data_IF_453838702340
#
_entry.id   IF_453838702340
#
_cell.length_a   1.000
_cell.length_b   1.000
_cell.length_c   1.000
_cell.angle_alpha   90.00
_cell.angle_beta   90.00
_cell.angle_gamma   90.00
#
_symmetry.space_group_name_H-M   'P 1'
#
loop_
_entity.id
_entity.type
_entity.pdbx_description
1 polymer ?
#
# COMPACT_ATOMS: atom_id res chain seq x y z
N UNK A 1 18.33 -29.69 1.90
CA UNK A 1 19.05 -29.04 3.35
C UNK A 1 18.31 -28.47 4.48
N UNK A 2 18.80 -28.37 5.44
CA UNK A 2 18.01 -28.12 6.57
C UNK A 2 17.16 -26.63 6.97
N UNK A 3 16.58 -26.19 7.75
CA UNK A 3 15.90 -25.04 7.58
C UNK A 3 16.84 -24.25 8.34
N UNK A 4 17.69 -24.91 9.09
CA UNK A 4 18.46 -23.84 10.37
C UNK A 4 19.47 -23.43 9.46
N UNK A 5 19.69 -23.99 7.84
CA UNK A 5 21.04 -23.89 6.97
C UNK A 5 20.98 -22.71 6.36
N UNK A 6 19.56 -22.05 6.61
CA UNK A 6 18.93 -20.89 5.21
C UNK A 6 19.56 -19.54 6.05
N UNK A 7 20.72 -19.85 6.96
CA UNK A 7 20.62 -18.54 7.89
C UNK A 7 20.07 -17.72 8.90
N UNK A 8 20.72 -16.95 9.72
CA UNK A 8 19.88 -16.38 10.76
C UNK A 8 19.16 -14.86 10.06
N UNK A 9 18.25 -14.92 10.79
CA UNK A 9 17.67 -13.63 10.75
C UNK A 9 18.22 -12.29 11.34
N UNK A 10 18.19 -11.52 10.03
CA UNK A 10 19.36 -10.04 10.06
C UNK A 10 18.48 -9.59 11.26
N UNK A 11 19.94 -9.25 12.21
CA UNK A 11 19.55 -8.20 13.28
C UNK A 11 20.06 -6.77 13.23
N UNK A 12 19.43 -5.56 13.67
CA UNK A 12 20.53 -4.50 13.24
C UNK A 12 20.37 -3.83 14.95
N UNK A 13 21.10 -3.62 15.64
CA UNK A 13 20.36 -2.96 17.44
C UNK A 13 19.87 -3.77 17.95
N UNK A 14 20.17 -5.05 18.25
CA UNK A 14 19.34 -5.66 18.40
C UNK A 14 17.82 -6.17 18.07
N UNK A 15 17.48 -5.49 16.94
CA UNK A 15 16.22 -5.52 16.50
C UNK A 15 15.97 -6.21 14.52
N UNK A 16 14.97 -6.82 14.80
CA UNK A 16 14.77 -7.81 13.46
C UNK A 16 14.55 -7.07 12.25
N UNK A 17 15.76 -7.14 11.68
CA UNK A 17 15.64 -6.37 10.19
C UNK A 17 14.39 -6.92 9.29
N UNK A 18 13.47 -6.07 8.64
CA UNK A 18 12.36 -6.45 8.07
C UNK A 18 11.82 -5.74 6.95
N UNK A 19 11.05 -5.86 6.23
CA UNK A 19 11.20 -5.23 4.40
C UNK A 19 9.79 -4.37 5.33
N UNK A 20 8.99 -3.84 4.87
CA UNK A 20 8.33 -2.47 4.38
C UNK A 20 8.24 -2.17 3.14
N UNK A 21 6.83 -1.64 2.37
CA UNK A 21 7.02 -0.78 1.17
C UNK A 21 7.37 0.66 1.24
N UNK A 22 7.66 0.98 2.02
CA UNK A 22 7.72 2.51 2.69
C UNK A 22 9.42 2.92 3.06
N UNK A 23 10.09 4.09 2.86
CA UNK A 23 10.83 4.15 3.13
C UNK A 23 11.60 4.61 4.33
N UNK A 24 11.51 3.32 5.14
CA UNK A 24 12.56 3.67 6.31
C UNK A 24 13.85 2.87 6.55
N UNK A 25 14.47 3.13 7.86
CA UNK A 25 15.96 2.73 7.99
C UNK A 25 15.69 0.82 8.47
N UNK A 26 16.85 0.15 7.99
CA UNK A 26 17.08 -0.97 8.90
C UNK A 26 16.73 -0.93 10.27
N UNK A 27 15.96 -1.94 10.67
CA UNK A 27 15.75 -2.40 11.98
C UNK A 27 14.81 -1.04 12.97
N UNK A 28 14.32 -0.43 11.91
CA UNK A 28 13.27 1.07 12.31
C UNK A 28 12.65 0.38 13.47
N UNK A 29 11.98 1.25 14.02
CA UNK A 29 11.06 0.92 15.44
C UNK A 29 9.71 0.92 14.67
N UNK A 30 8.67 0.32 15.20
CA UNK A 30 7.36 0.50 15.13
C UNK A 30 7.01 1.74 15.76
N UNK A 31 6.18 2.79 14.97
CA UNK A 31 5.57 3.79 15.75
C UNK A 31 3.98 3.28 15.71
N UNK A 32 3.68 3.02 17.64
CA UNK A 32 2.40 2.61 17.36
C UNK A 32 1.52 3.66 17.90
N UNK A 33 0.59 3.48 17.15
CA UNK A 33 -0.80 5.05 17.25
C UNK A 33 -1.73 4.07 16.93
N UNK A 34 -3.16 4.29 17.84
CA UNK A 34 -4.66 4.16 17.36
C UNK A 34 -5.07 5.72 16.69
N UNK A 35 -4.02 6.59 16.46
CA UNK A 35 -4.79 7.37 15.41
C UNK A 35 -3.46 8.06 14.59
N UNK A 36 -3.47 7.20 13.26
CA UNK A 36 -2.66 7.70 12.48
C UNK A 36 -2.20 8.93 11.74
N UNK A 37 -3.66 9.86 12.05
CA UNK A 37 -3.41 10.95 10.96
C UNK A 37 -3.32 12.50 12.44
N UNK A 38 -3.64 12.00 13.24
CA UNK A 38 -3.48 12.51 14.54
C UNK A 38 -1.98 12.67 14.63
N UNK A 39 -0.93 11.41 15.09
CA UNK A 39 0.35 11.31 14.76
C UNK A 39 1.09 12.11 13.82
N UNK A 40 0.27 12.27 12.21
CA UNK A 40 0.79 12.65 11.14
C UNK A 40 0.98 14.22 11.69
N UNK A 41 -0.12 14.79 11.95
CA UNK A 41 -0.39 16.56 12.51
C UNK A 41 0.96 16.92 13.47
N UNK A 42 0.84 15.48 14.69
CA UNK A 42 2.04 15.79 15.36
C UNK A 42 3.11 15.80 14.30
N UNK A 43 3.44 14.87 13.96
CA UNK A 43 4.93 14.81 13.16
C UNK A 43 5.48 15.91 12.58
N UNK A 44 4.42 16.34 11.28
CA UNK A 44 4.31 17.51 10.57
C UNK A 44 4.54 19.26 11.21
N UNK A 45 4.16 19.37 12.48
CA UNK A 45 4.36 20.29 13.63
C UNK A 45 5.06 20.27 14.12
N UNK A 46 6.17 19.33 14.63
CA UNK A 46 7.23 19.33 14.93
C UNK A 46 8.53 19.72 13.64
N UNK A 47 7.90 18.89 13.01
CA UNK A 47 8.87 19.77 11.18
C UNK A 47 8.59 20.92 10.89
N UNK A 48 7.70 21.31 11.36
CA UNK A 48 7.73 22.82 10.91
C UNK A 48 8.39 23.44 11.99
N UNK A 49 8.19 23.32 13.37
CA UNK A 49 9.19 23.66 14.42
C UNK A 49 10.33 24.00 14.53
N UNK A 50 10.59 22.70 13.37
CA UNK A 50 12.58 22.66 13.44
C UNK A 50 13.25 23.56 12.43
N UNK A 51 12.52 23.99 11.71
CA UNK A 51 12.34 25.11 10.61
C UNK A 51 12.85 26.10 11.39
N UNK A 52 14.28 26.39 11.14
CA UNK A 52 14.95 28.15 11.67
C UNK A 52 14.75 29.26 11.21
N UNK A 53 14.41 29.15 9.61
CA UNK A 53 14.30 30.00 8.71
C UNK A 53 12.80 30.13 8.12
N UNK A 54 12.80 31.56 8.24
CA UNK A 54 11.05 31.74 7.50
C UNK A 54 11.19 32.31 6.00
N UNK A 55 10.17 31.85 5.02
CA UNK A 55 10.16 31.90 3.76
C UNK A 55 10.70 30.79 3.06
N UNK A 56 11.34 29.96 3.81
CA UNK A 56 11.54 28.46 3.08
C UNK A 56 10.53 27.61 2.15
N UNK A 57 10.78 27.26 1.06
CA UNK A 57 9.46 26.61 0.42
C UNK A 57 8.79 25.38 0.84
N UNK A 58 9.64 25.13 1.56
CA UNK A 58 9.34 23.68 2.28
C UNK A 58 8.65 24.04 4.18
N UNK A 59 8.79 25.42 4.18
CA UNK A 59 7.57 25.70 5.71
C UNK A 59 6.20 25.94 4.83
N UNK A 60 6.04 26.60 3.85
CA UNK A 60 4.93 26.69 2.60
C UNK A 60 4.13 25.06 2.76
N UNK A 61 5.46 24.11 2.39
CA UNK A 61 4.42 22.84 2.03
C UNK A 61 4.04 21.97 2.88
N UNK A 62 5.05 21.96 4.08
CA UNK A 62 4.83 21.62 5.43
C UNK A 62 3.47 22.53 6.04
N UNK A 63 3.05 23.95 5.91
CA UNK A 63 2.26 24.40 6.63
C UNK A 63 0.50 23.88 5.96
N UNK A 64 0.89 24.24 4.10
CA UNK A 64 -0.29 23.25 3.34
C UNK A 64 -0.59 21.80 3.87
N UNK A 65 0.49 21.12 4.44
CA UNK A 65 0.71 19.25 4.86
C UNK A 65 -0.15 19.23 5.79
N UNK A 66 -0.06 20.42 7.12
CA UNK A 66 -0.96 20.12 8.11
C UNK A 66 -2.09 20.55 7.96
N UNK A 67 -3.03 21.61 7.19
CA UNK A 67 -3.97 21.65 6.65
C UNK A 67 -4.80 20.75 5.92
N UNK A 68 -4.07 20.22 5.12
CA UNK A 68 -4.68 18.99 4.28
C UNK A 68 -4.90 17.76 4.57
N UNK A 69 -4.17 17.49 6.20
CA UNK A 69 -4.40 16.36 7.22
C UNK A 69 -5.28 16.34 7.93
N UNK A 70 -5.57 18.20 8.20
CA UNK A 70 -6.90 18.16 9.27
C UNK A 70 -8.23 18.55 8.48
N UNK A 71 -7.88 18.60 7.24
CA UNK A 71 -9.03 18.54 6.33
C UNK A 71 -9.01 16.71 5.83
N UNK A 72 -8.32 15.70 5.90
CA UNK A 72 -8.43 14.41 5.91
C UNK A 72 -9.16 13.91 7.54
N UNK A 73 -8.26 14.32 8.24
CA UNK A 73 -9.23 14.10 9.48
C UNK A 73 -10.30 14.47 9.63
N UNK A 74 -11.14 15.51 9.49
CA UNK A 74 -12.26 16.14 9.46
C UNK A 74 -13.55 15.72 8.26
N UNK A 75 -13.15 15.46 7.33
CA UNK A 75 -13.71 14.51 6.44
C UNK A 75 -13.78 12.75 6.89
N UNK A 76 -12.76 12.51 7.63
CA UNK A 76 -13.25 10.63 7.92
C UNK A 76 -14.06 10.88 9.16
N UNK A 77 -13.69 12.02 10.25
CA UNK A 77 -14.54 11.55 10.95
C UNK A 77 -16.00 11.94 11.04
N UNK A 78 -16.50 12.72 9.90
CA UNK A 78 -17.66 13.58 9.03
C UNK A 78 -18.37 11.67 8.72
N UNK A 79 -17.54 11.14 8.03
CA UNK A 79 -17.65 9.75 7.34
C UNK A 79 -17.82 8.60 8.22
N UNK A 80 -17.59 8.79 9.53
CA UNK A 80 -18.18 7.64 10.63
C UNK A 80 -19.64 7.48 11.19
N UNK A 81 -20.41 8.87 11.00
CA UNK A 81 -21.37 8.77 11.36
C UNK A 81 -22.11 9.13 10.12
N UNK A 82 -21.44 9.45 8.66
CA UNK A 82 -22.16 9.87 8.04
C UNK A 82 -22.96 7.74 7.54
N UNK A 83 -23.90 8.20 6.47
CA UNK A 83 -24.69 6.74 5.75
C UNK A 83 -24.13 6.58 4.17
N UNK A 84 -23.69 4.96 3.78
CA UNK A 84 -23.87 5.27 2.02
C UNK A 84 -25.53 6.18 1.32
N UNK A 85 -25.66 6.84 0.43
CA UNK A 85 -24.02 6.83 -0.53
C UNK A 85 -23.26 8.38 -0.15
N UNK A 86 -23.39 9.26 0.72
CA UNK A 86 -22.97 9.99 1.06
C UNK A 86 -21.40 10.15 2.25
N UNK A 87 -21.19 9.05 2.69
CA UNK A 87 -19.72 8.31 3.54
C UNK A 87 -19.24 7.76 2.09
N UNK A 88 -19.49 7.56 1.31
CA UNK A 88 -18.37 7.38 -0.17
C UNK A 88 -17.72 8.88 -0.24
N UNK A 89 -18.59 9.77 -0.60
CA UNK A 89 -18.15 10.92 -0.64
C UNK A 89 -16.80 11.66 0.20
N UNK A 90 -17.61 11.27 1.52
CA UNK A 90 -16.60 12.07 2.28
C UNK A 90 -15.31 11.27 2.80
N UNK A 91 -15.23 9.57 2.68
CA UNK A 91 -13.87 8.84 2.35
C UNK A 91 -13.22 9.04 0.92
N UNK A 92 -13.91 9.91 -0.01
CA UNK A 92 -13.10 10.34 -1.33
C UNK A 92 -11.93 11.57 -0.40
N UNK A 93 -13.04 12.20 -0.39
CA UNK A 93 -12.29 13.90 0.34
C UNK A 93 -11.09 13.67 1.66
N UNK A 94 -11.78 12.91 2.46
CA UNK A 94 -10.43 11.91 3.17
C UNK A 94 -9.14 11.98 2.57
N UNK A 95 -9.19 10.80 1.70
CA UNK A 95 -8.04 10.56 1.05
C UNK A 95 -7.29 11.04 0.16
N UNK A 96 -8.19 12.00 -0.85
CA UNK A 96 -7.29 12.64 -1.57
C UNK A 96 -6.64 13.79 -1.00
N UNK A 97 -7.27 14.43 0.20
CA UNK A 97 -5.94 15.32 0.89
C UNK A 97 -5.46 14.52 1.62
N UNK A 98 -5.02 13.34 1.86
CA UNK A 98 -4.07 12.46 2.38
C UNK A 98 -3.13 12.35 1.14
N UNK A 99 -3.49 12.45 0.11
CA UNK A 99 -3.24 12.28 -0.98
C UNK A 99 -1.92 13.29 -1.18
N UNK A 100 -2.78 14.64 -1.23
CA UNK A 100 -1.76 16.05 -1.63
C UNK A 100 -0.80 16.42 -0.48
N UNK A 101 -1.10 15.78 1.28
CA UNK A 101 0.09 15.88 2.05
C UNK A 101 1.08 15.00 1.46
N UNK A 102 0.78 13.91 0.65
CA UNK A 102 1.84 13.11 0.47
C UNK A 102 2.38 13.55 -1.23
N UNK A 103 1.84 13.87 -1.99
CA UNK A 103 2.37 15.13 -3.22
C UNK A 103 3.32 16.21 -2.56
N UNK A 104 3.23 16.96 -1.27
CA UNK A 104 3.44 18.03 -0.67
C UNK A 104 5.20 17.85 -0.14
N UNK A 105 5.04 16.42 0.51
CA UNK A 105 6.13 15.68 1.06
C UNK A 105 7.24 15.53 0.21
N UNK A 106 6.32 15.07 -0.80
CA UNK A 106 7.89 14.97 -1.82
C UNK A 106 7.99 16.26 -2.91
N UNK A 107 7.90 17.42 -2.72
CA UNK A 107 8.28 18.01 -3.28
C UNK A 107 7.13 19.06 -4.27
N UNK A 108 6.23 18.64 -4.58
CA UNK A 108 5.07 19.17 -4.99
C UNK A 108 4.35 20.07 -4.93
N UNK A 109 4.46 21.90 -6.08
CA UNK A 109 3.94 22.51 -5.24
C UNK A 109 2.09 22.52 -6.00
N UNK A 110 1.69 22.31 -4.93
CA UNK A 110 0.32 22.14 -4.65
C UNK A 110 -0.73 23.77 -4.49
N UNK A 111 -1.52 24.12 -5.35
CA UNK A 111 -2.11 25.63 -5.44
C UNK A 111 -1.39 26.47 -5.87
N UNK A 112 -0.59 26.17 -6.35
CA UNK A 112 0.06 27.06 -8.28
C UNK A 112 -0.44 26.84 -8.95
N UNK A 113 -1.13 25.74 -9.55
CA UNK A 113 -1.47 25.27 -10.76
C UNK A 113 -3.20 24.97 -10.59
N UNK A 114 -4.03 24.82 -11.37
CA UNK A 114 -5.26 24.10 -11.22
C UNK A 114 -4.92 22.50 -11.07
N UNK A 115 -5.61 21.75 -9.99
CA UNK A 115 -5.37 20.88 -9.60
C UNK A 115 -6.28 19.76 -10.44
N UNK A 116 -6.28 18.64 -11.36
CA UNK A 116 -7.28 17.92 -11.30
C UNK A 116 -7.14 16.30 -10.51
N UNK A 117 -8.47 15.88 -10.67
CA UNK A 117 -8.52 14.56 -10.06
C UNK A 117 -7.29 13.34 -10.77
N UNK A 118 -7.46 13.49 -12.32
CA UNK A 118 -6.79 12.86 -13.00
C UNK A 118 -7.36 11.39 -13.15
N UNK A 119 -8.49 11.23 -13.20
CA UNK A 119 -9.63 10.15 -13.16
C UNK A 119 -11.14 10.97 -13.37
N UNK A 120 -11.75 10.11 -13.91
CA UNK A 120 -13.27 10.41 -14.35
C UNK A 120 -14.01 9.36 -14.35
N UNK A 121 -15.45 9.41 -13.94
CA UNK A 121 -16.70 8.99 -14.32
C UNK A 121 -17.75 9.70 -15.40
N UNK A 122 -17.21 9.14 -16.58
CA UNK A 122 -18.27 9.63 -17.81
C UNK A 122 -19.85 9.06 -17.29
N UNK A 123 -20.23 9.96 -18.45
CA UNK A 123 -22.08 9.87 -18.13
C UNK A 123 -22.12 8.03 -18.65
N UNK A 124 -21.68 7.98 -19.61
CA UNK A 124 -21.69 6.36 -20.40
C UNK A 124 -21.19 5.16 -19.55
N UNK A 125 -20.57 5.47 -18.94
CA UNK A 125 -19.83 4.58 -18.27
C UNK A 125 -20.34 3.97 -16.81
N UNK A 126 -20.34 2.69 -16.74
CA UNK A 126 -21.27 1.96 -15.53
C UNK A 126 -19.58 1.78 -13.99
N UNK A 127 -19.73 0.56 -14.94
CA UNK A 127 -18.81 -0.05 -13.78
C UNK A 127 -17.06 0.04 -14.31
N UNK A 128 -17.07 0.98 -14.96
CA UNK A 128 -15.40 1.49 -14.78
C UNK A 128 -15.03 2.75 -14.37
N UNK A 129 -13.98 3.30 -14.66
CA UNK A 129 -13.20 4.90 -13.88
C UNK A 129 -12.54 5.20 -15.39
N UNK A 130 -12.21 6.18 -16.18
CA UNK A 130 -11.39 6.57 -17.50
C UNK A 130 -10.66 7.67 -16.91
N UNK A 131 -8.81 6.89 -17.17
CA UNK A 131 -7.61 7.73 -17.03
C UNK A 131 -7.82 9.17 -17.55
N UNK A 132 -7.45 10.50 -17.17
CA UNK A 132 -7.40 11.64 -17.78
C UNK A 132 -5.76 12.43 -18.03
N UNK A 133 -5.60 12.15 -18.97
CA UNK A 133 -4.30 12.62 -19.41
C UNK A 133 -4.12 14.13 -18.58
N UNK A 134 -3.02 14.24 -17.96
CA UNK A 134 -2.94 15.57 -17.93
C UNK A 134 -2.78 16.46 -18.96
N UNK A 135 -3.76 17.54 -18.97
CA UNK A 135 -4.12 18.75 -20.55
C UNK A 135 -3.71 19.79 -19.47
N UNK A 136 -2.73 20.38 -20.86
CA UNK A 136 -2.16 21.76 -20.88
C UNK A 136 -1.07 21.58 -19.16
N UNK A 137 -0.92 22.88 -18.02
CA UNK A 137 0.03 23.05 -17.25
C UNK A 137 -0.02 22.48 -15.59
N UNK A 138 -1.53 21.88 -16.21
CA UNK A 138 -2.39 21.35 -14.17
C UNK A 138 -1.76 20.61 -13.53
N UNK A 139 -2.04 20.11 -12.61
CA UNK A 139 -0.96 19.01 -12.19
C UNK A 139 -2.56 17.78 -11.50
N UNK A 140 -2.47 16.62 -12.31
CA UNK A 140 -3.19 15.79 -12.15
C UNK A 140 -3.24 14.77 -10.72
N UNK A 141 -3.57 14.84 -9.80
CA UNK A 141 -3.05 14.39 -8.62
C UNK A 141 -3.02 12.73 -8.60
N UNK A 142 -3.99 12.04 -8.85
CA UNK A 142 -3.75 10.97 -8.81
C UNK A 142 -2.60 10.26 -10.34
N UNK A 143 -2.25 10.71 -10.72
CA UNK A 143 -0.86 10.40 -11.84
C UNK A 143 0.26 10.40 -11.18
N UNK A 144 0.71 11.84 -10.43
CA UNK A 144 1.79 12.10 -9.87
C UNK A 144 1.64 11.21 -8.63
N UNK A 145 0.51 10.86 -7.80
CA UNK A 145 0.07 9.75 -6.70
C UNK A 145 0.76 8.52 -7.15
N UNK A 146 0.34 8.19 -7.75
CA UNK A 146 0.84 6.68 -8.65
C UNK A 146 1.93 6.35 -9.36
N UNK A 147 2.66 7.35 -9.64
CA UNK A 147 4.16 7.77 -10.02
C UNK A 147 4.89 7.82 -8.60
N UNK A 148 4.63 8.04 -7.91
CA UNK A 148 5.39 8.55 -6.38
C UNK A 148 5.11 7.04 -5.98
N UNK A 149 3.81 6.42 -5.68
CA UNK A 149 4.16 5.06 -4.75
C UNK A 149 4.45 4.12 -5.86
N UNK A 150 5.12 4.50 -6.82
CA UNK A 150 6.13 3.26 -7.36
C UNK A 150 5.65 2.46 -8.13
N UNK A 151 4.17 3.09 -8.75
CA UNK A 151 4.05 2.12 -9.75
C UNK A 151 2.85 3.15 -10.80
N UNK A 152 3.57 3.68 -11.65
CA UNK A 152 2.89 4.96 -12.62
C UNK A 152 2.00 4.15 -13.43
N UNK A 153 1.16 4.72 -14.08
CA UNK A 153 -0.06 4.86 -14.39
C UNK A 153 -0.30 5.75 -15.87
N UNK A 154 -0.03 4.97 -17.08
CA UNK A 154 -0.36 5.76 -18.21
C UNK A 154 -1.53 5.82 -18.65
N UNK A 155 -1.85 6.09 -20.24
CA UNK A 155 -2.91 5.60 -20.45
C UNK A 155 -2.95 4.59 -22.07
N UNK A 156 -1.42 4.33 -22.28
CA UNK A 156 -0.77 3.26 -23.40
C UNK A 156 -1.58 1.65 -22.52
N UNK A 157 -1.58 1.38 -21.73
CA UNK A 157 -1.81 0.10 -21.34
C UNK A 157 -3.47 -0.07 -21.19
N UNK A 158 -4.00 1.54 -21.68
CA UNK A 158 -5.56 1.20 -21.99
C UNK A 158 -6.48 2.50 -20.59
N UNK A 159 -7.07 3.45 -21.13
CA UNK A 159 -7.29 4.53 -20.24
C UNK A 159 -8.60 4.22 -19.59
N UNK A 160 -9.26 3.21 -19.39
CA UNK A 160 -10.48 2.33 -18.57
C UNK A 160 -9.84 1.60 -17.27
N UNK A 161 -10.21 2.38 -16.11
CA UNK A 161 -10.05 1.23 -14.82
C UNK A 161 -11.33 0.57 -14.53
N UNK A 162 -11.20 -0.74 -14.39
CA UNK A 162 -12.45 -1.55 -13.98
C UNK A 162 -12.76 -1.53 -12.73
N UNK A 163 -13.71 -1.56 -12.64
CA UNK A 163 -14.60 -1.16 -11.12
C UNK A 163 -14.74 -2.60 -10.27
N UNK A 164 -14.60 -2.96 -10.92
CA UNK A 164 -14.31 -4.88 -10.47
C UNK A 164 -12.43 -4.85 -10.21
N UNK A 165 -12.22 -4.51 -11.07
CA UNK A 165 -10.34 -5.02 -10.89
C UNK A 165 -9.84 -3.80 -9.27
N UNK A 166 -11.08 -2.74 -9.24
CA UNK A 166 -10.66 -2.26 -7.97
C UNK A 166 -10.74 -2.93 -7.10
N UNK A 167 -11.83 -3.22 -6.32
CA UNK A 167 -12.13 -4.44 -5.65
C UNK A 167 -11.76 -5.62 -5.47
N UNK A 168 -11.19 -6.00 -6.90
CA UNK A 168 -10.39 -7.35 -6.66
C UNK A 168 -9.03 -7.08 -6.41
N UNK A 169 -8.66 -5.80 -6.30
CA UNK A 169 -6.88 -5.25 -5.98
C UNK A 169 -6.94 -4.81 -4.45
N UNK A 170 -8.08 -4.86 -3.74
CA UNK A 170 -8.14 -4.88 -2.25
C UNK A 170 -8.06 -5.67 -1.14
N UNK A 171 -6.97 -6.31 -0.82
CA UNK A 171 -6.85 -7.33 -0.22
C UNK A 171 -7.63 -7.95 1.45
N UNK A 172 -8.26 -6.55 1.70
CA UNK A 172 -9.27 -6.63 2.98
C UNK A 172 -10.21 -7.46 2.30
N UNK A 173 -10.78 -7.18 1.38
CA UNK A 173 -12.59 -7.73 0.75
C UNK A 173 -12.33 -8.66 -0.23
N UNK A 174 -11.03 -9.23 -1.15
CA UNK A 174 -10.81 -10.36 -1.97
C UNK A 174 -11.22 -11.45 -1.49
N UNK A 175 -11.34 -11.89 -0.30
CA UNK A 175 -11.59 -12.88 -0.04
C UNK A 175 -13.02 -13.09 -0.34
N UNK A 176 -13.86 -12.29 0.46
CA UNK A 176 -15.50 -11.68 0.04
C UNK A 176 -15.71 -11.73 -0.71
N UNK A 177 -15.21 -11.14 -1.85
CA UNK A 177 -15.25 -11.24 -3.55
C UNK A 177 -15.28 -12.12 -3.55
N UNK A 178 -14.26 -13.09 -3.73
CA UNK A 178 -14.52 -14.55 -4.11
C UNK A 178 -15.25 -15.45 -3.85
N UNK A 179 -15.62 -15.27 -2.34
CA UNK A 179 -16.55 -16.44 -1.71
C UNK A 179 -18.26 -16.46 -2.27
N UNK A 180 -18.09 -14.86 -2.61
CA UNK A 180 -19.47 -14.39 -3.20
C UNK A 180 -19.74 -14.40 -4.62
N UNK A 181 -18.57 -15.01 -5.56
CA UNK A 181 -18.59 -15.24 -7.21
C UNK A 181 -18.87 -14.12 -7.52
N UNK A 182 -18.29 -12.85 -6.92
CA UNK A 182 -18.27 -11.48 -7.95
C UNK A 182 -17.21 -11.03 -8.85
N UNK A 183 -15.96 -12.10 -8.66
CA UNK A 183 -15.07 -12.15 -9.61
C UNK A 183 -15.16 -13.52 -10.09
N UNK A 184 -15.76 -13.88 -11.28
CA UNK A 184 -16.31 -15.12 -12.14
C UNK A 184 -14.66 -15.48 -13.02
N UNK A 185 -14.33 -16.86 -12.76
CA UNK A 185 -12.98 -17.06 -13.27
C UNK A 185 -11.78 -16.62 -13.01
N UNK A 186 -11.72 -15.98 -11.75
CA UNK A 186 -10.33 -15.76 -11.01
C UNK A 186 -10.13 -16.51 -9.98
N UNK A 187 -9.20 -16.68 -9.97
CA UNK A 187 -8.66 -17.61 -8.42
C UNK A 187 -8.34 -17.03 -7.36
N UNK A 188 -8.04 -16.92 -6.45
CA UNK A 188 -7.72 -16.72 -4.73
C UNK A 188 -5.93 -15.84 -5.26
N UNK A 189 -5.85 -14.54 -5.19
CA UNK A 189 -4.87 -13.87 -5.72
C UNK A 189 -3.83 -13.18 -4.64
N UNK A 190 -4.25 -13.01 -3.40
CA UNK A 190 -3.13 -12.75 -2.15
C UNK A 190 -2.75 -14.04 -1.71
N UNK A 191 -1.51 -14.64 -1.95
CA UNK A 191 -0.62 -15.75 -1.05
C UNK A 191 -0.11 -15.27 0.05
N UNK A 192 -0.77 -15.69 1.03
CA UNK A 192 -0.06 -14.92 2.64
C UNK A 192 1.40 -15.94 2.43
N UNK A 193 2.45 -14.69 2.34
CA UNK A 193 3.82 -15.39 2.74
C UNK A 193 4.37 -14.65 4.24
N UNK A 194 5.40 -15.68 4.41
CA UNK A 194 6.34 -14.84 5.62
C UNK A 194 7.40 -15.00 4.85
N UNK A 195 8.34 -13.41 5.01
CA UNK A 195 9.27 -12.98 4.24
C UNK A 195 10.16 -12.67 5.35
N UNK A 196 11.62 -13.25 5.35
CA UNK A 196 12.25 -13.19 6.13
C UNK A 196 14.06 -12.21 5.57
N UNK A 197 14.41 -11.30 6.01
CA UNK A 197 15.54 -10.54 5.92
C UNK A 197 16.71 -11.69 6.22
N UNK A 198 17.65 -12.07 5.81
CA UNK A 198 18.64 -13.18 6.09
C UNK A 198 20.03 -12.84 5.78
N UNK A 199 21.22 -12.97 6.76
CA UNK A 199 22.54 -13.40 6.54
C UNK A 199 22.89 -14.71 6.40
N UNK A 200 24.80 -14.60 6.03
CA UNK A 200 25.01 -15.71 5.64
C UNK A 200 26.17 -16.35 7.40
N UNK A 201 26.20 -17.32 7.67
CA UNK A 201 27.17 -17.37 8.95
C UNK A 201 27.94 -16.63 9.18
N UNK A 202 28.78 -15.76 8.49
CA UNK A 202 30.05 -14.99 8.23
C UNK A 202 29.74 -13.44 9.11
N UNK A 203 27.94 -13.61 8.82
CA UNK A 203 27.54 -12.20 9.02
C UNK A 203 28.10 -11.06 7.60
N UNK A 204 28.60 -11.38 6.82
CA UNK A 204 29.02 -11.00 5.53
C UNK A 204 27.82 -10.50 4.23
N UNK A 205 26.68 -11.67 3.91
CA UNK A 205 26.20 -11.00 3.08
C UNK A 205 24.52 -11.12 3.54
N UNK A 206 23.75 -10.29 3.13
CA UNK A 206 22.29 -10.36 3.49
C UNK A 206 22.25 -10.79 1.97
N UNK A 207 20.76 -11.29 2.14
CA UNK A 207 19.85 -11.74 1.57
C UNK A 207 18.61 -12.08 1.61
N UNK A 208 16.81 -12.81 0.89
CA UNK A 208 15.94 -12.41 1.52
C UNK A 208 14.93 -14.44 1.59
N UNK A 209 14.63 -14.38 2.44
CA UNK A 209 13.43 -16.12 1.85
C UNK A 209 12.33 -15.49 1.81
N UNK A 210 11.52 -16.36 1.26
CA UNK A 210 9.96 -16.22 1.05
C UNK A 210 9.28 -17.89 1.46
N UNK A 211 8.31 -17.55 2.19
CA UNK A 211 8.07 -19.06 2.07
C UNK A 211 5.97 -18.96 2.64
N UNK A 212 5.39 -20.05 1.99
CA UNK A 212 4.12 -20.19 2.05
C UNK A 212 3.66 -21.80 2.61
N UNK A 213 2.82 -21.63 3.26
CA UNK A 213 1.96 -23.00 4.17
C UNK A 213 1.74 -23.86 2.30
N UNK A 214 2.15 -24.99 2.27
CA UNK A 214 1.84 -25.83 1.38
C UNK A 214 0.53 -26.15 0.64
N UNK A 215 -0.38 -26.20 1.52
CA UNK A 215 -2.02 -26.24 1.67
C UNK A 215 -2.53 -24.84 0.79
N UNK A 216 -1.83 -23.98 0.11
CA UNK A 216 -2.14 -22.80 -0.79
C UNK A 216 -2.06 -23.50 -2.29
N UNK A 217 -0.99 -24.81 -2.22
CA UNK A 217 -0.53 -25.48 -3.75
C UNK A 217 -2.39 -25.72 -4.70
N UNK A 218 -3.18 -26.35 -3.70
CA UNK A 218 -4.18 -26.86 -4.62
C UNK A 218 -5.40 -25.85 -4.15
N UNK A 219 -5.01 -24.52 -3.79
CA UNK A 219 -6.09 -23.14 -3.41
C UNK A 219 -5.96 -22.26 -4.30
N UNK A 220 -4.56 -21.94 -5.21
CA UNK A 220 -4.32 -20.56 -5.67
C UNK A 220 -2.87 -20.69 -7.00
N UNK A 221 -2.98 -19.86 -7.27
CA UNK A 221 -1.94 -20.23 -8.74
C UNK A 221 -0.06 -19.73 -8.72
N UNK A 222 0.04 -20.57 -7.36
CA UNK A 222 1.49 -20.99 -6.86
C UNK A 222 2.49 -21.36 -8.08
N UNK A 223 1.84 -21.79 -8.96
CA UNK A 223 2.58 -22.02 -10.59
C UNK A 223 3.66 -21.05 -10.72
N UNK A 224 3.09 -19.78 -10.17
CA UNK A 224 3.29 -18.61 -10.95
C UNK A 224 4.96 -18.02 -10.16
N UNK A 225 5.13 -18.70 -9.13
CA UNK A 225 6.14 -18.07 -8.14
C UNK A 225 7.80 -18.94 -9.30
N UNK A 226 7.21 -19.92 -9.91
CA UNK A 226 8.40 -20.06 -10.38
C UNK A 226 8.50 -19.54 -12.68
N UNK A 227 8.21 -18.77 -12.66
CA UNK A 227 7.37 -17.94 -14.20
C UNK A 227 8.25 -16.42 -13.90
N UNK A 228 7.92 -15.63 -14.76
CA UNK A 228 8.34 -14.27 -14.67
C UNK A 228 9.19 -13.92 -13.82
N UNK A 229 9.18 -12.67 -13.50
CA UNK A 229 9.85 -11.93 -12.40
C UNK A 229 10.31 -12.75 -11.62
N UNK A 230 9.56 -13.99 -10.24
CA UNK A 230 9.42 -14.73 -9.72
C UNK A 230 10.76 -15.47 -10.23
N UNK A 231 10.97 -16.06 -11.15
CA UNK A 231 11.87 -16.86 -11.82
C UNK A 231 13.60 -16.50 -11.65
N UNK A 232 13.04 -14.94 -12.27
CA UNK A 232 14.44 -14.68 -11.91
C UNK A 232 15.23 -14.45 -10.39
N UNK A 233 13.94 -13.75 -9.52
CA UNK A 233 14.45 -13.42 -8.30
C UNK A 233 14.21 -14.46 -7.37
N UNK A 234 14.04 -15.72 -7.55
CA UNK A 234 14.04 -16.82 -6.35
C UNK A 234 14.15 -17.94 -7.20
N UNK A 235 14.59 -18.95 -6.11
CA UNK A 235 15.07 -19.99 -6.13
C UNK A 235 14.43 -20.87 -5.33
N UNK A 236 13.13 -22.30 -5.86
CA UNK A 236 12.70 -22.98 -5.06
C UNK A 236 13.84 -23.60 -3.69
N UNK A 237 13.47 -24.15 -2.80
CA UNK A 237 14.42 -24.52 -1.38
C UNK A 237 13.89 -26.21 -1.76
N UNK A 238 14.63 -26.98 -1.42
CA UNK A 238 13.81 -28.46 -0.37
C UNK A 238 14.69 -28.41 0.82
N UNK A 239 13.73 -28.28 1.46
CA UNK A 239 13.75 -28.09 2.96
C UNK A 239 13.50 -29.54 3.28
N UNK A 240 14.13 -30.32 4.18
CA UNK A 240 14.34 -31.84 4.13
C UNK A 240 12.73 -31.63 5.78
N UNK A 241 13.19 -31.03 6.71
CA UNK A 241 12.53 -30.47 7.96
C UNK A 241 11.73 -29.66 7.83
N UNK A 242 11.02 -29.74 6.82
CA UNK A 242 9.66 -28.61 6.77
C UNK A 242 8.80 -28.90 5.87
N UNK A 243 8.01 -30.18 6.02
CA UNK A 243 7.02 -30.23 4.82
C UNK A 243 5.69 -29.45 4.77
N UNK A 244 5.72 -28.78 5.65
CA UNK A 244 4.06 -27.91 5.45
C UNK A 244 4.14 -26.75 5.24
N UNK A 245 5.26 -26.27 4.82
CA UNK A 245 5.45 -24.81 3.84
C UNK A 245 6.41 -25.16 2.97
N UNK A 246 6.26 -24.07 1.29
CA UNK A 246 7.45 -24.21 0.66
C UNK A 246 7.73 -22.76 0.57
N UNK A 247 9.66 -23.33 0.26
CA UNK A 247 10.62 -22.26 0.30
C UNK A 247 11.51 -21.55 -0.67
N UNK A 248 11.53 -20.49 -0.66
CA UNK A 248 12.25 -19.85 -1.58
C UNK A 248 13.37 -18.71 -1.23
N UNK A 249 14.64 -18.91 -1.69
CA UNK A 249 15.64 -17.82 -1.85
C UNK A 249 15.53 -17.08 -2.64
N UNK A 250 16.19 -15.42 -2.52
CA UNK A 250 16.37 -14.90 -3.48
C UNK A 250 18.03 -15.13 -4.10
N UNK A 251 17.86 -14.98 -5.53
CA UNK A 251 18.75 -14.60 -6.10
C UNK A 251 20.00 -13.26 -5.84
N UNK A 252 19.19 -12.76 -5.43
CA UNK A 252 19.47 -11.55 -4.71
C UNK A 252 20.63 -11.36 -3.51
N UNK A 253 21.41 -11.02 -3.56
CA UNK A 253 22.46 -10.79 -2.41
C UNK A 253 23.06 -9.39 -2.26
N UNK A 254 23.63 -8.97 -1.01
CA UNK A 254 24.77 -7.92 -0.87
C UNK A 254 25.51 -8.00 0.49
N UNK A 255 27.05 -7.41 -0.17
CA UNK A 255 27.68 -7.38 1.24
C UNK A 255 27.50 -6.99 1.92
N UNK A 256 28.00 -6.42 3.04
CA UNK A 256 27.66 -5.86 4.27
C UNK A 256 28.52 -5.84 5.41
N UNK A 257 28.97 -4.86 6.30
CA UNK A 257 29.37 -4.34 7.29
C UNK A 257 28.49 -4.11 8.64
N UNK A 258 27.99 -5.88 9.23
CA UNK A 258 27.35 -5.46 10.58
C UNK A 258 27.05 -4.47 11.44
N UNK A 259 28.26 -4.17 11.49
CA UNK A 259 28.56 -3.40 12.62
C UNK A 259 28.31 -1.52 11.98
N UNK A 260 28.54 -1.67 10.45
CA UNK A 260 28.96 -0.18 10.24
C UNK A 260 27.35 0.46 9.64
N UNK A 261 26.99 1.45 10.21
CA UNK A 261 25.65 2.30 9.91
C UNK A 261 25.83 2.58 8.66
N UNK A 262 26.85 3.26 8.35
CA UNK A 262 27.31 3.57 6.57
C UNK A 262 26.78 2.42 5.32
N UNK A 263 27.24 0.93 5.87
CA UNK A 263 26.84 -0.35 5.36
C UNK A 263 25.85 -0.18 5.01
N UNK A 264 24.83 -0.26 5.78
CA UNK A 264 23.14 -0.29 6.25
C UNK A 264 22.58 0.29 5.47
N UNK A 265 22.71 1.72 5.28
CA UNK A 265 22.36 2.76 4.79
C UNK A 265 22.41 2.54 3.02
N UNK A 266 23.43 1.94 2.60
CA UNK A 266 23.72 1.27 1.28
C UNK A 266 22.88 -0.35 1.12
N UNK A 267 22.79 -0.42 2.21
CA UNK A 267 22.42 -1.77 1.65
C UNK A 267 21.06 -2.53 1.70
N UNK A 268 20.26 -1.87 2.69
CA UNK A 268 18.79 -2.33 3.02
C UNK A 268 18.07 -1.67 2.02
N UNK A 269 18.36 -0.20 1.63
CA UNK A 269 17.49 0.34 0.22
C UNK A 269 17.72 -0.59 -0.76
N UNK A 270 18.50 -1.65 -0.99
CA UNK A 270 18.61 -2.19 -2.23
C UNK A 270 18.29 -3.70 -2.19
N UNK A 271 18.30 -4.29 -1.16
CA UNK A 271 17.29 -5.57 -0.38
C UNK A 271 15.59 -5.16 -0.72
N UNK A 272 15.19 -3.60 -0.03
CA UNK A 272 14.33 -3.58 -0.30
C UNK A 272 13.30 -2.86 -1.78
N UNK A 273 14.36 -2.69 -2.39
CA UNK A 273 13.99 -2.35 -3.85
C UNK A 273 13.99 -3.57 -5.09
N UNK A 274 15.03 -4.54 -4.24
CA UNK A 274 15.01 -6.02 -5.08
C UNK A 274 13.75 -6.81 -4.96
N UNK A 275 13.16 -6.73 -3.31
CA UNK A 275 11.98 -7.06 -2.86
C UNK A 275 10.39 -6.59 -3.28
N UNK A 276 10.84 -4.98 -3.63
CA UNK A 276 9.30 -4.53 -4.27
C UNK A 276 8.80 -4.69 -5.66
N UNK A 277 9.99 -5.46 -6.10
CA UNK A 277 9.76 -5.99 -7.90
C UNK A 277 9.06 -7.05 -7.64
N UNK A 278 8.97 -8.01 -6.48
CA UNK A 278 7.88 -8.96 -6.19
C UNK A 278 6.77 -8.24 -5.87
N UNK A 279 5.80 -7.38 -5.81
CA UNK A 279 4.73 -6.43 -5.64
C UNK A 279 3.96 -7.26 -4.69
N UNK A 280 4.50 -7.33 -3.51
CA UNK A 280 4.12 -7.47 -2.20
C UNK A 280 3.30 -6.27 -1.82
N UNK A 281 2.21 -7.17 -1.49
CA UNK A 281 1.14 -6.43 -0.57
C UNK A 281 0.89 -6.50 0.84
N UNK A 282 1.28 -5.30 1.76
CA UNK A 282 1.82 -5.37 3.31
C UNK A 282 -0.42 -5.40 3.51
N UNK A 283 -0.74 -5.81 4.17
CA UNK A 283 -2.15 -5.42 5.26
C UNK A 283 -1.30 -5.64 6.95
N UNK A 284 -2.17 -4.62 7.67
CA UNK A 284 -1.79 -4.60 9.03
C UNK A 284 -3.18 -5.09 9.74
N UNK A 285 -2.35 -5.68 10.74
CA UNK A 285 -3.34 -6.44 11.63
C UNK A 285 -2.82 -6.13 12.78
N UNK A 286 -3.54 -6.53 13.87
CA UNK A 286 -3.27 -5.97 15.29
C UNK A 286 -1.92 -6.71 15.44
N UNK A 287 -1.66 -7.57 14.89
CA UNK A 287 -0.42 -8.77 15.40
C UNK A 287 0.70 -7.87 14.64
N UNK A 288 0.55 -6.73 14.16
CA UNK A 288 1.38 -6.11 12.70
C UNK A 288 1.33 -6.20 11.28
N UNK A 289 2.22 -6.29 10.32
CA UNK A 289 2.21 -6.09 9.22
C UNK A 289 2.24 -7.10 8.51
N UNK A 290 0.90 -7.96 7.83
CA UNK A 290 1.16 -9.40 7.35
C UNK A 290 1.23 -9.11 5.87
N UNK A 291 2.35 -9.87 4.83
CA UNK A 291 2.53 -9.94 3.81
C UNK A 291 1.90 -10.46 2.62
N UNK A 292 1.59 -10.16 1.81
CA UNK A 292 0.57 -11.58 0.73
C UNK A 292 1.73 -11.16 -1.17
N UNK A 293 1.56 -11.85 -1.42
CA UNK A 293 2.27 -11.93 -2.96
C UNK A 293 0.70 -12.03 -3.77
N UNK A 294 1.16 -11.06 -4.50
CA UNK A 294 -0.18 -10.74 -5.58
C UNK A 294 0.23 -11.74 -6.61
N UNK A 295 0.00 -12.37 -6.99
CA UNK A 295 -0.59 -13.62 -8.25
C UNK A 295 -1.17 -13.10 -9.33
N UNK A 296 -1.53 -11.95 -8.89
CA UNK A 296 -2.56 -11.57 -10.60
C UNK A 296 -2.58 -10.41 -10.37
N UNK A 297 -1.16 -9.60 -10.66
CA UNK A 297 -0.87 -8.15 -10.03
C UNK A 297 -1.85 -7.64 -11.29
N UNK A 298 -2.23 -6.06 -10.73
CA UNK A 298 -3.40 -5.15 -11.83
C UNK A 298 -2.18 -3.74 -11.96
N UNK A 299 -2.64 -3.18 -13.02
CA UNK A 299 -2.23 -1.94 -12.99
C UNK A 299 -1.96 -1.32 -11.86
N UNK A 300 -2.48 -1.11 -11.17
CA UNK A 300 -2.50 0.31 -10.30
C UNK A 300 -1.80 -0.66 -8.74
N UNK A 301 -1.23 0.67 -7.95
CA UNK A 301 -0.80 0.18 -6.58
C UNK A 301 -2.06 0.07 -5.86
N UNK A 302 -1.80 -0.58 -4.79
CA UNK A 302 -3.29 -0.99 -4.12
C UNK A 302 -3.65 0.75 -3.69
N UNK A 303 -2.83 1.41 -3.35
CA UNK A 303 -3.05 2.47 -2.48
C UNK A 303 -3.70 3.57 -3.63
N UNK A 304 -3.52 3.54 -4.88
CA UNK A 304 -4.31 4.04 -6.17
C UNK A 304 -5.62 3.09 -6.38
N UNK A 305 -5.60 2.02 -6.42
CA UNK A 305 -6.78 1.22 -6.09
C UNK A 305 -7.64 1.73 -4.94
N UNK A 306 -7.20 2.00 -3.66
CA UNK A 306 -8.40 2.78 -2.52
C UNK A 306 -8.81 3.80 -3.41
N UNK A 307 -8.27 5.17 -3.64
CA UNK A 307 -7.88 6.06 -4.09
C UNK A 307 -8.79 6.12 -5.21
N UNK A 308 -9.10 5.62 -6.43
CA UNK A 308 -9.84 5.19 -7.54
C UNK A 308 -11.21 4.46 -6.63
N UNK A 309 -11.43 3.82 -6.22
CA UNK A 309 -12.50 3.04 -5.40
C UNK A 309 -13.30 4.24 -4.67
N UNK A 310 -12.80 4.67 -3.58
CA UNK A 310 -13.72 6.15 -3.27
C UNK A 310 -13.97 7.30 -4.17
N UNK A 311 -12.74 7.88 -5.02
CA UNK A 311 -13.50 8.54 -6.29
C UNK A 311 -15.01 7.99 -7.15
N UNK A 312 -15.23 6.71 -7.45
CA UNK A 312 -15.80 6.39 -7.74
C UNK A 312 -17.15 6.28 -7.37
N UNK A 313 -17.34 6.08 -5.93
CA UNK A 313 -18.29 5.87 -5.05
C UNK A 313 -18.42 7.25 -4.50
N UNK A 314 -17.59 8.20 -4.80
CA UNK A 314 -18.11 9.91 -4.03
C UNK A 314 -18.66 10.46 -5.73
N UNK A 315 -18.52 9.93 -6.73
CA UNK A 315 -19.08 10.47 -8.29
C UNK A 315 -20.46 9.68 -7.82
N UNK A 316 -20.47 8.58 -7.53
CA UNK A 316 -21.97 7.87 -8.09
C UNK A 316 -22.87 8.53 -7.23
N UNK A 317 -22.70 8.97 -6.14
CA UNK A 317 -23.19 9.54 -4.66
C UNK A 317 -23.83 10.67 -5.08
N UNK A 318 -22.86 11.30 -5.71
CA UNK A 318 -22.92 13.01 -6.17
C UNK A 318 -23.91 13.27 -7.88
N UNK A 319 -23.87 12.85 -8.46
CA UNK A 319 -24.17 12.67 -9.98
C UNK A 319 -24.95 11.45 -10.70
N UNK A 320 -24.87 10.38 -9.65
CA UNK A 320 -25.64 9.12 -10.80
C UNK A 320 -26.59 8.62 -9.54
N UNK A 321 -27.74 9.27 -8.83
CA UNK A 321 -28.55 8.13 -8.43
C UNK A 321 -29.27 6.87 -8.78
N UNK A 322 -29.12 6.89 -10.25
CA UNK A 322 -29.61 5.98 -10.51
C UNK A 322 -28.89 4.76 -11.07
N UNK A 323 -27.13 5.03 -11.21
CA UNK A 323 -26.54 3.96 -11.03
C UNK A 323 -26.16 3.86 -9.45
N UNK A 324 -26.05 4.41 -8.52
CA UNK A 324 -25.98 4.55 -6.98
C UNK A 324 -26.88 3.18 -6.47
N UNK A 325 -28.23 3.01 -6.87
CA UNK A 325 -29.65 2.21 -6.86
C UNK A 325 -28.79 0.60 -7.35
N UNK A 326 -28.47 0.72 -8.67
CA UNK A 326 -27.77 -0.29 -9.36
C UNK A 326 -26.53 -0.93 -8.75
N UNK A 327 -25.59 -0.30 -8.35
CA UNK A 327 -24.74 -1.01 -7.73
C UNK A 327 -24.28 -0.54 -5.98
N UNK A 328 -24.84 0.12 -5.42
CA UNK A 328 -24.70 0.05 -3.91
C UNK A 328 -26.19 -0.50 -3.50
N UNK A 329 -27.23 -1.16 -4.16
CA UNK A 329 -28.18 -1.77 -3.67
C UNK A 329 -28.48 -3.11 -4.60
N UNK A 330 -27.33 -3.07 -5.47
CA UNK A 330 -26.94 -4.55 -6.47
C UNK A 330 -26.15 -5.56 -5.40
N UNK A 331 -25.76 -6.54 -6.04
CA UNK A 331 -24.83 -7.75 -6.06
C UNK A 331 -23.47 -7.30 -5.47
N UNK A 332 -23.30 -5.91 -5.69
CA UNK A 332 -21.75 -5.65 -5.23
C UNK A 332 -22.24 -4.61 -3.80
N UNK A 333 -23.23 -4.98 -3.52
CA UNK A 333 -23.49 -4.08 -1.89
C UNK A 333 -22.72 -4.70 -0.68
N UNK A 334 -22.48 -5.46 -0.60
CA UNK A 334 -22.07 -6.49 0.74
C UNK A 334 -20.33 -6.25 0.80
N UNK A 335 -19.51 -6.49 -0.26
CA UNK A 335 -18.07 -5.95 -1.02
C UNK A 335 -17.94 -4.46 -0.51
N UNK A 336 -18.98 -3.36 -1.14
CA UNK A 336 -18.54 -2.15 -1.07
C UNK A 336 -18.86 -1.86 0.76
N UNK A 337 -20.05 -2.29 1.13
CA UNK A 337 -20.02 -1.90 2.62
C UNK A 337 -18.90 -2.75 3.25
N UNK A 338 -17.73 -3.60 2.88
CA UNK A 338 -16.67 -4.12 3.79
C UNK A 338 -15.82 -3.31 3.62
N UNK A 339 -15.93 -2.87 2.26
CA UNK A 339 -14.69 -1.82 1.74
C UNK A 339 -14.48 -0.58 2.44
N UNK A 340 -15.63 -0.13 2.90
CA UNK A 340 -16.07 1.51 2.83
C UNK A 340 -15.37 1.35 5.11
N UNK A 341 -15.30 0.28 5.19
CA UNK A 341 -15.28 -0.14 6.51
C UNK A 341 -13.80 -0.59 7.03
N UNK A 342 -13.47 -1.74 5.93
CA UNK A 342 -12.08 -1.93 6.58
C UNK A 342 -10.72 -1.17 5.68
N UNK A 343 -11.01 -0.68 4.30
CA UNK A 343 -10.14 -0.01 3.63
C UNK A 343 -9.47 1.05 4.11
N UNK A 344 -10.29 1.77 5.06
CA UNK A 344 -9.70 3.53 5.34
C UNK A 344 -8.99 3.15 6.33
N UNK A 345 -8.45 2.44 7.50
CA UNK A 345 -7.61 2.41 8.31
C UNK A 345 -6.41 2.34 7.66
N UNK A 346 -6.30 1.15 6.83
CA UNK A 346 -4.90 0.44 6.18
C UNK A 346 -4.62 1.90 5.36
N UNK A 347 -5.60 2.36 5.01
CA UNK A 347 -5.08 3.74 3.76
C UNK A 347 -4.68 4.71 4.77
N UNK A 348 -4.54 4.91 5.89
CA UNK A 348 -4.13 5.80 6.78
C UNK A 348 -2.89 5.32 7.34
N UNK A 349 -2.58 4.13 7.34
CA UNK A 349 -1.47 3.27 7.72
C UNK A 349 -0.50 3.24 7.44
N UNK A 350 -0.92 3.19 6.44
CA UNK A 350 0.42 3.23 4.69
C UNK A 350 0.70 4.46 4.23
N UNK A 351 -0.28 5.07 3.87
CA UNK A 351 0.18 6.78 4.08
C UNK A 351 1.28 7.23 4.49
N UNK A 352 0.31 7.35 6.09
CA UNK A 352 1.18 7.67 7.51
C UNK A 352 2.63 7.30 7.10
N UNK A 353 2.60 6.13 6.19
CA UNK A 353 3.94 5.50 7.18
C UNK A 353 5.19 6.08 5.68
N UNK A 354 4.24 5.80 4.29
CA UNK A 354 4.83 6.66 3.27
C UNK A 354 5.19 8.00 3.82
N UNK A 355 4.50 8.90 4.09
CA UNK A 355 5.10 10.73 4.51
C UNK A 355 5.76 10.20 5.40
N UNK A 356 5.87 10.14 6.40
CA UNK A 356 6.76 10.07 7.77
C UNK A 356 8.06 9.30 7.62
N UNK A 357 8.28 8.31 6.59
CA UNK A 357 9.32 7.22 6.45
C UNK A 357 9.24 6.48 7.93
N UNK A 358 8.19 6.37 8.11
CA UNK A 358 8.78 5.21 9.85
C UNK A 358 7.44 4.50 9.68
N UNK A 359 8.00 3.05 10.29
CA UNK A 359 7.02 1.81 10.28
C UNK A 359 5.59 2.08 11.31
N UNK A 360 3.99 3.04 10.99
CA UNK A 360 3.13 3.13 11.91
C UNK A 360 2.61 1.63 11.58
N UNK A 361 2.08 1.38 13.19
CA UNK A 361 1.33 0.37 13.13
C UNK A 361 0.49 0.04 14.50
N UNK A 362 -0.82 -0.40 14.57
CA UNK A 362 -1.81 -0.46 15.64
C UNK A 362 -0.97 -0.78 17.02
N UNK A 363 -1.11 -0.11 18.13
CA UNK A 363 -1.14 -0.34 19.31
C UNK A 363 -1.73 -1.68 19.68
N UNK A 364 -0.90 -3.29 20.16
CA UNK A 364 -1.36 -4.17 20.67
C UNK A 364 -1.88 -3.98 22.27
N UNK A 365 -2.88 -3.17 22.49
CA UNK A 365 -3.65 -3.28 23.76
C UNK A 365 -5.14 -4.12 23.81
N UNK A 366 -3.99 -5.09 24.85
CA UNK A 366 -5.30 -6.02 25.11
C UNK A 366 -6.49 -4.92 26.22
N UNK A 367 -7.30 -4.51 25.67
CA UNK A 367 -8.62 -4.15 26.46
C UNK A 367 -9.14 -5.04 26.73
N UNK A 368 -8.97 -5.67 28.42
CA UNK A 368 -9.85 -6.49 29.27
C UNK A 368 -10.66 -6.46 29.09
#
# INVERSE_FOLDING_TARGET
MKLEELGEQVLRDYKSVKYFPFDNGAGAPFILTSDPLGYLEAWLENSLSAIKRDGSSKRDSITKAIYFTQLSQDFYNSALSAKMPSKGTLLYYSFINLVKVYLLMNGHKLETKTEHHGISLPSTYKDKLKLINPAGDGISIFHEFAKLIGKEVDNTTGADISFKDLLNSLPEVHEIGFALGLFPNTKRRFLPIELTIRTSANRKTIYYTISYEKRFDNQMKVDKLTKGVFKKKLTKLDIENDSSRVHFKSNFNVSYTHSSGTSWNICYPKIVSDISELNLTPMLTRQGYRFYLDLEPTRLHRLSSVLAFAYYLGTVARYRPSLNEEILKGKYQSIINEAIISCPNQFFYLMVSHITKQICAIPMAKID
#
